data_IF_436620058861
#
_entry.id   IF_436620058861
#
_cell.length_a   1.000
_cell.length_b   1.000
_cell.length_c   1.000
_cell.angle_alpha   90.00
_cell.angle_beta   90.00
_cell.angle_gamma   90.00
#
_symmetry.space_group_name_H-M   'P 1'
#
loop_
_entity.id
_entity.type
_entity.pdbx_description
1 polymer ?
#
# COMPACT_ATOMS: atom_id res chain seq x y z
N UNK A 1 -2.25 -23.97 4.91
CA UNK A 1 -2.95 -23.25 6.03
C UNK A 1 -3.42 -21.70 6.06
N UNK A 2 -4.17 -21.69 6.45
CA UNK A 2 -5.36 -20.53 6.44
C UNK A 2 -4.76 -19.37 7.18
N UNK A 3 -4.41 -18.25 7.08
CA UNK A 3 -4.18 -17.40 7.90
C UNK A 3 -5.15 -16.90 8.94
N UNK A 4 -4.81 -16.65 10.43
CA UNK A 4 -6.46 -16.17 10.62
C UNK A 4 -5.83 -14.85 11.78
N UNK A 5 -6.43 -13.87 11.28
CA UNK A 5 -6.42 -12.76 11.92
C UNK A 5 -7.31 -13.12 13.85
N UNK A 6 -6.71 -12.64 14.45
CA UNK A 6 -7.25 -12.61 16.59
C UNK A 6 -8.66 -11.62 16.47
N UNK A 7 -9.64 -12.15 17.22
CA UNK A 7 -9.85 -11.34 17.39
C UNK A 7 -10.04 -9.49 18.11
N UNK A 8 -8.41 -9.62 18.41
CA UNK A 8 -8.14 -8.45 19.12
C UNK A 8 -7.72 -7.55 17.93
N UNK A 9 -7.36 -7.90 16.85
CA UNK A 9 -6.45 -7.34 15.34
C UNK A 9 -7.99 -7.22 14.60
N UNK A 10 -9.02 -8.15 14.75
CA UNK A 10 -10.03 -7.64 13.56
C UNK A 10 -10.94 -6.25 14.65
N UNK A 11 -10.67 -6.19 15.84
CA UNK A 11 -11.37 -5.09 16.54
C UNK A 11 -10.83 -4.00 16.56
N UNK A 12 -9.05 -4.09 16.64
CA UNK A 12 -8.11 -3.14 16.53
C UNK A 12 -9.17 -2.21 15.06
N UNK A 13 -8.77 -2.77 13.98
CA UNK A 13 -8.88 -2.31 12.37
C UNK A 13 -10.34 -1.89 12.38
N UNK A 14 -11.43 -2.35 13.46
CA UNK A 14 -11.82 -1.27 12.84
C UNK A 14 -12.61 -0.72 14.15
N UNK A 15 -12.41 -0.48 15.24
CA UNK A 15 -11.73 1.31 15.62
C UNK A 15 -10.90 2.26 15.52
N UNK A 16 -9.62 1.71 15.14
CA UNK A 16 -8.49 2.59 14.73
C UNK A 16 -8.04 2.50 12.83
N UNK A 17 -8.35 1.56 12.24
CA UNK A 17 -8.73 1.95 10.67
C UNK A 17 -7.51 1.07 9.85
N UNK A 18 -6.63 0.93 10.71
CA UNK A 18 -5.33 -0.15 10.57
C UNK A 18 -5.36 -1.66 11.35
N UNK A 19 -4.37 -2.64 10.72
CA UNK A 19 -3.53 -3.47 11.30
C UNK A 19 -2.12 -3.55 10.89
N UNK A 20 -0.95 -4.28 11.78
CA UNK A 20 0.16 -4.31 11.32
C UNK A 20 0.02 -5.91 11.63
N UNK A 21 -0.24 -6.77 11.30
CA UNK A 21 -0.34 -8.52 11.67
C UNK A 21 1.18 -8.83 11.39
N UNK A 22 1.21 -10.00 13.00
CA UNK A 22 2.85 -10.41 12.60
C UNK A 22 2.95 -11.48 11.54
N UNK A 23 2.48 -11.46 10.37
CA UNK A 23 2.77 -12.28 9.67
C UNK A 23 3.26 -12.02 8.45
N UNK A 24 4.79 -12.91 8.00
CA UNK A 24 5.88 -12.30 6.99
C UNK A 24 5.37 -13.09 5.82
N UNK A 25 5.30 -12.52 4.53
CA UNK A 25 5.33 -13.55 3.46
C UNK A 25 6.99 -13.92 3.44
N UNK A 26 6.76 -15.20 2.97
CA UNK A 26 8.67 -16.27 2.88
C UNK A 26 9.35 -15.70 2.18
N UNK A 27 10.53 -15.99 2.63
CA UNK A 27 11.93 -15.04 2.33
C UNK A 27 11.70 -15.71 0.27
N UNK A 28 11.32 -16.19 -0.06
CA UNK A 28 11.39 -16.72 -1.49
C UNK A 28 10.73 -16.02 -1.99
N UNK A 29 9.23 -15.33 -1.39
CA UNK A 29 8.57 -14.40 -2.26
C UNK A 29 9.18 -13.14 -2.03
N UNK A 30 9.64 -12.55 -0.99
CA UNK A 30 10.47 -11.35 -0.43
C UNK A 30 11.88 -11.26 -1.70
N UNK A 31 12.43 -12.00 -2.12
CA UNK A 31 13.35 -12.63 -3.10
C UNK A 31 12.94 -11.97 -4.57
N UNK A 32 12.04 -12.95 -5.05
CA UNK A 32 11.32 -12.45 -6.33
C UNK A 32 10.72 -10.92 -6.17
N UNK A 33 10.20 -10.60 -5.40
CA UNK A 33 9.52 -9.03 -5.02
C UNK A 33 10.75 -8.12 -5.40
N UNK A 34 12.01 -8.36 -4.88
CA UNK A 34 12.95 -7.35 -5.00
C UNK A 34 13.62 -7.56 -6.57
N UNK A 35 13.72 -8.89 -6.86
CA UNK A 35 14.31 -8.84 -8.27
C UNK A 35 12.71 -8.12 -9.35
N UNK A 36 11.48 -8.41 -9.00
CA UNK A 36 10.55 -8.18 -9.96
C UNK A 36 10.57 -6.63 -9.70
N UNK A 37 10.78 -5.43 -8.53
CA UNK A 37 11.52 -4.36 -8.42
C UNK A 37 11.97 -3.57 -9.14
N UNK A 38 13.36 -4.43 -9.08
CA UNK A 38 14.88 -3.63 -9.75
C UNK A 38 14.22 -4.13 -11.74
N UNK A 39 13.48 -5.05 -11.84
CA UNK A 39 13.31 -4.97 -13.40
C UNK A 39 12.06 -3.99 -13.98
N UNK A 40 11.20 -3.77 -12.79
CA UNK A 40 9.72 -2.74 -12.95
C UNK A 40 10.75 -1.60 -13.20
N UNK A 41 11.77 -1.40 -12.93
CA UNK A 41 12.42 0.34 -12.79
C UNK A 41 13.31 0.12 -13.48
N UNK A 42 13.96 -1.07 -14.20
CA UNK A 42 14.80 -0.98 -15.64
C UNK A 42 13.67 -0.91 -16.62
N UNK A 43 12.83 -1.88 -16.68
CA UNK A 43 11.71 -0.64 -17.70
C UNK A 43 11.02 -0.04 -17.83
N UNK A 44 11.25 0.91 -16.84
CA UNK A 44 10.61 2.20 -16.81
C UNK A 44 11.66 3.39 -16.80
N UNK A 45 12.69 3.39 -17.34
CA UNK A 45 13.83 4.22 -17.38
C UNK A 45 13.40 6.17 -17.05
N UNK A 46 11.95 6.25 -18.17
CA UNK A 46 11.80 7.64 -17.95
C UNK A 46 10.65 8.20 -16.78
N UNK A 47 10.37 7.02 -16.17
CA UNK A 47 9.38 7.21 -14.69
C UNK A 47 10.19 7.03 -13.65
N UNK A 48 9.64 7.81 -13.12
CA UNK A 48 10.44 7.92 -11.25
C UNK A 48 10.04 6.75 -10.91
N UNK A 49 10.79 6.26 -9.74
CA UNK A 49 9.85 4.72 -9.31
C UNK A 49 9.06 5.36 -8.46
N UNK A 50 8.40 6.54 -7.82
CA UNK A 50 7.54 6.55 -7.21
C UNK A 50 6.38 6.75 -7.99
N UNK A 51 6.60 6.75 -9.20
CA UNK A 51 4.97 6.81 -10.15
C UNK A 51 5.18 5.39 -11.14
N UNK A 52 5.48 4.61 -10.26
CA UNK A 52 5.17 2.69 -10.74
C UNK A 52 3.52 2.25 -10.84
N UNK A 53 2.81 3.06 -11.31
CA UNK A 53 1.55 3.22 -10.90
C UNK A 53 0.59 1.67 -11.64
N UNK A 54 -0.26 1.17 -11.09
CA UNK A 54 -1.07 0.17 -12.07
C UNK A 54 0.29 -1.21 -12.33
N UNK A 55 1.27 -1.17 -11.33
CA UNK A 55 2.34 -2.01 -11.69
C UNK A 55 1.60 -3.71 -11.88
N UNK A 56 0.88 -3.72 -11.43
CA UNK A 56 0.38 -5.22 -11.81
C UNK A 56 -0.30 -5.58 -13.24
N UNK A 57 -0.18 -4.52 -14.02
CA UNK A 57 -0.30 -4.50 -15.22
C UNK A 57 1.15 -5.19 -15.87
N UNK A 58 0.36 -6.67 -16.42
CA UNK A 58 1.84 -7.63 -16.97
C UNK A 58 2.25 -6.42 -18.49
N UNK A 59 2.42 -5.51 -18.66
CA UNK A 59 1.84 -4.86 -20.44
C UNK A 59 2.53 -3.09 -20.12
N UNK A 60 2.60 -2.45 -21.06
CA UNK A 60 2.24 -1.08 -20.71
C UNK A 60 1.25 -0.39 -20.90
N UNK A 61 0.81 -0.08 -19.25
CA UNK A 61 -0.62 0.56 -18.62
C UNK A 61 -0.39 1.92 -19.76
N UNK A 62 -1.55 2.07 -19.09
CA UNK A 62 -2.49 3.40 -19.50
C UNK A 62 -1.72 5.04 -19.08
N UNK A 63 -1.33 4.16 -18.03
CA UNK A 63 -0.02 5.59 -16.90
C UNK A 63 1.39 5.68 -17.97
N UNK A 64 1.54 4.57 -19.01
CA UNK A 64 2.88 4.91 -19.99
C UNK A 64 3.99 3.72 -18.94
N UNK A 65 3.45 2.90 -17.87
CA UNK A 65 4.49 2.40 -16.86
C UNK A 65 4.40 0.71 -17.43
N UNK A 66 5.64 0.11 -17.64
CA UNK A 66 5.27 -1.42 -18.22
C UNK A 66 5.77 -1.99 -16.67
N UNK A 67 4.12 -2.62 -16.36
CA UNK A 67 4.40 -3.41 -14.98
C UNK A 67 4.71 -4.76 -15.28
N UNK A 68 4.78 -5.85 -14.08
CA UNK A 68 5.26 -6.93 -13.93
C UNK A 68 4.52 -8.40 -13.20
N UNK A 69 4.38 -9.25 -13.83
CA UNK A 69 3.43 -9.65 -13.32
C UNK A 69 3.41 -10.18 -11.77
N UNK A 70 5.09 -10.70 -11.34
CA UNK A 70 5.09 -10.62 -9.32
C UNK A 70 3.95 -9.56 -8.74
N UNK A 71 3.30 -8.12 -9.32
CA UNK A 71 2.66 -7.57 -8.61
C UNK A 71 1.08 -7.89 -8.45
N UNK A 72 0.97 -8.66 -9.54
CA UNK A 72 -0.49 -9.44 -9.56
C UNK A 72 -0.55 -10.46 -9.06
N UNK A 73 0.37 -11.33 -9.19
CA UNK A 73 0.88 -12.33 -8.05
C UNK A 73 0.43 -12.14 -6.49
N UNK A 74 1.82 -11.46 -6.03
CA UNK A 74 1.40 -10.55 -4.79
C UNK A 74 -0.41 -10.17 -4.14
N UNK A 75 -0.93 -9.67 -5.39
CA UNK A 75 -1.96 -8.85 -4.79
C UNK A 75 -3.04 -10.60 -4.96
N UNK A 76 -2.54 -11.47 -5.48
CA UNK A 76 -3.48 -12.70 -5.40
C UNK A 76 -3.10 -13.99 -4.22
N UNK A 77 -1.69 -12.91 -3.62
CA UNK A 77 -1.62 -14.30 -2.75
C UNK A 77 -2.25 -14.64 -1.89
N UNK A 78 -2.41 -15.91 -1.74
CA UNK A 78 -3.36 -16.50 -0.56
C UNK A 78 -3.25 -15.92 1.12
N UNK A 79 -1.70 -15.79 1.27
CA UNK A 79 -2.23 -15.11 3.02
C UNK A 79 -2.50 -14.05 2.90
N UNK A 80 -2.43 -13.14 1.93
CA UNK A 80 -2.63 -11.65 2.06
C UNK A 80 -4.35 -11.75 1.24
N UNK A 81 -5.12 -12.79 0.76
CA UNK A 81 -6.23 -12.65 0.94
C UNK A 81 -7.03 -12.83 1.85
N UNK A 82 -6.60 -13.96 2.77
CA UNK A 82 -7.03 -14.58 4.25
C UNK A 82 -7.62 -13.68 5.06
N UNK A 83 -6.26 -13.10 4.95
CA UNK A 83 -6.43 -11.79 5.85
C UNK A 83 -7.11 -10.20 5.90
N UNK A 84 -7.22 -10.06 4.49
CA UNK A 84 -8.50 -9.39 4.06
C UNK A 84 -9.46 -9.82 3.67
N UNK A 85 -9.67 -11.23 3.70
CA UNK A 85 -11.18 -11.70 3.30
C UNK A 85 -11.62 -11.69 5.04
N UNK A 86 -11.00 -11.59 6.05
CA UNK A 86 -11.45 -11.36 7.32
C UNK A 86 -11.91 -9.97 7.94
N UNK A 87 -11.48 -9.16 7.05
CA UNK A 87 -11.74 -7.89 7.47
C UNK A 87 -12.90 -6.72 6.68
N UNK A 88 -13.14 -7.10 5.54
CA UNK A 88 -14.18 -6.56 4.06
C UNK A 88 -15.20 -7.40 3.71
N UNK A 89 -15.00 -8.99 3.41
CA UNK A 89 -16.07 -10.14 3.37
C UNK A 89 -15.28 -10.45 2.15
N UNK A 90 -15.65 -11.81 1.52
CA UNK A 90 -15.29 -12.04 0.40
C UNK A 90 -15.08 -11.98 -0.53
N UNK A 91 -15.82 -11.03 -1.36
CA UNK A 91 -15.58 -10.46 -2.53
C UNK A 91 -14.92 -9.36 -2.51
N UNK A 92 -13.81 -9.51 -2.91
CA UNK A 92 -12.89 -8.91 -3.14
C UNK A 92 -12.73 -9.01 -4.81
N UNK A 93 -12.04 -7.57 -4.97
CA UNK A 93 -11.54 -6.80 -6.51
C UNK A 93 -10.47 -5.84 -5.97
N UNK A 94 -9.09 -6.24 -7.39
CA UNK A 94 -8.30 -5.35 -7.36
C UNK A 94 -8.70 -4.31 -7.82
N UNK A 95 -8.75 -3.15 -7.40
CA UNK A 95 -9.00 -1.83 -7.73
C UNK A 95 -7.72 -1.14 -8.20
N UNK A 96 -6.59 -1.50 -7.62
CA UNK A 96 -5.60 -0.72 -7.78
C UNK A 96 -4.41 -0.69 -6.98
N UNK A 97 -2.94 -0.94 -7.68
CA UNK A 97 -1.91 -1.90 -7.24
C UNK A 97 -0.31 -0.49 -7.59
N UNK A 98 0.00 0.14 -6.42
CA UNK A 98 1.02 0.98 -7.05
C UNK A 98 2.51 -0.06 -6.04
N UNK A 99 3.46 0.41 -6.66
CA UNK A 99 5.06 0.03 -6.15
C UNK A 99 5.47 1.60 -5.53
N UNK A 100 5.68 1.52 -3.96
CA UNK A 100 6.12 2.95 -3.53
C UNK A 100 7.65 2.86 -3.38
N UNK A 101 8.72 2.94 -4.07
CA UNK A 101 10.05 2.81 -4.03
C UNK A 101 10.52 4.33 -4.16
N UNK A 102 11.07 4.45 -3.08
CA UNK A 102 11.73 5.75 -3.01
C UNK A 102 13.04 5.85 -2.37
N UNK A 103 14.06 6.21 -3.93
CA UNK A 103 15.26 6.14 -3.53
C UNK A 103 16.40 6.94 -2.38
N UNK A 104 16.78 6.34 -1.54
CA UNK A 104 17.42 7.08 -0.27
C UNK A 104 17.76 9.19 -1.37
N UNK A 105 17.53 10.05 -0.32
CA UNK A 105 17.92 11.07 -0.73
C UNK A 105 17.65 11.59 -1.55
N UNK A 106 16.78 10.78 -2.59
CA UNK A 106 15.67 11.57 -3.86
C UNK A 106 14.41 11.33 -3.92
N UNK A 107 13.74 10.55 -2.24
CA UNK A 107 12.50 9.87 -2.64
C UNK A 107 11.41 10.66 -1.89
N UNK A 108 10.57 10.72 -3.30
CA UNK A 108 9.33 11.66 -2.69
C UNK A 108 8.70 11.91 -1.07
N UNK A 109 8.49 12.69 -0.88
CA UNK A 109 7.29 12.68 0.19
C UNK A 109 6.06 12.25 0.06
N UNK A 110 5.16 11.57 0.69
CA UNK A 110 3.93 11.30 0.60
C UNK A 110 3.11 11.79 1.47
N UNK A 111 2.23 13.24 1.15
CA UNK A 111 1.67 13.71 2.24
C UNK A 111 0.72 12.98 3.19
N UNK A 112 0.12 13.72 3.95
CA UNK A 112 -1.32 12.79 4.88
C UNK A 112 -2.55 12.86 3.45
N UNK A 113 -2.94 11.85 3.37
CA UNK A 113 -4.40 11.98 2.49
C UNK A 113 -4.95 10.93 3.24
N UNK A 114 -6.56 10.54 2.28
CA UNK A 114 -7.61 9.52 2.48
C UNK A 114 -7.15 9.09 1.25
N UNK A 115 -7.16 7.52 1.07
CA UNK A 115 -6.89 7.14 -0.41
C UNK A 115 -8.79 7.63 -1.31
N UNK A 116 -9.56 6.92 -0.13
CA UNK A 116 -11.03 6.84 -0.56
C UNK A 116 -11.12 8.13 -1.44
N UNK A 117 -10.35 9.31 -1.43
CA UNK A 117 -10.85 10.83 -1.98
C UNK A 117 -10.50 10.85 -3.28
N UNK A 118 -9.39 10.16 -3.59
CA UNK A 118 -9.32 9.51 -5.20
C UNK A 118 -9.98 8.64 -5.68
N UNK A 119 -10.49 7.84 -5.36
CA UNK A 119 -11.40 7.05 -5.92
C UNK A 119 -12.94 6.76 -5.84
N UNK A 120 -13.93 6.73 -7.12
CA UNK A 120 -14.68 7.14 -7.02
C UNK A 120 -15.19 5.30 -6.89
N UNK A 121 -15.33 5.38 -5.75
CA UNK A 121 -16.04 4.52 -5.03
C UNK A 121 -16.97 4.56 -3.77
N UNK A 122 -18.19 3.83 -4.15
CA UNK A 122 -19.40 3.88 -2.92
C UNK A 122 -19.88 2.47 -2.93
N UNK A 123 -20.12 1.89 -1.04
CA UNK A 123 -19.40 2.75 -0.52
C UNK A 123 -17.99 3.02 -0.40
N UNK A 124 -17.49 3.48 1.08
CA UNK A 124 -16.52 3.79 1.41
C UNK A 124 -15.49 2.54 1.93
N UNK A 125 -16.21 1.62 1.13
CA UNK A 125 -15.24 -0.23 1.60
C UNK A 125 -14.28 -0.62 0.98
N UNK A 126 -12.84 0.38 0.81
CA UNK A 126 -11.76 -0.23 0.51
C UNK A 126 -10.95 -0.37 1.37
N UNK A 127 -10.13 -1.56 1.49
CA UNK A 127 -8.84 -2.17 2.09
C UNK A 127 -7.75 -1.67 1.25
N UNK A 128 -6.84 -0.60 1.97
CA UNK A 128 -5.32 -1.29 1.26
C UNK A 128 -4.10 -2.28 2.27
N UNK A 129 -4.02 -3.15 1.44
CA UNK A 129 -3.04 -4.27 1.54
C UNK A 129 -1.58 -3.28 1.38
N UNK A 130 -0.58 -3.34 2.69
CA UNK A 130 0.88 -2.79 2.38
C UNK A 130 1.46 -3.41 2.65
N UNK A 131 2.19 -4.00 1.82
CA UNK A 131 3.66 -4.64 2.05
C UNK A 131 4.64 -4.15 1.69
N UNK A 132 5.72 -3.90 3.19
CA UNK A 132 7.01 -3.52 3.36
C UNK A 132 8.02 -4.51 2.61
N UNK A 133 8.61 -4.13 1.20
CA UNK A 133 9.45 -5.05 0.34
C UNK A 133 10.79 -4.74 1.18
N UNK A 134 11.18 -3.72 1.58
CA UNK A 134 12.46 -3.34 2.20
C UNK A 134 11.89 -3.43 3.72
N UNK A 135 12.99 -2.84 4.67
CA UNK A 135 12.56 -2.66 6.27
C UNK A 135 11.65 -1.06 6.16
N UNK A 136 11.01 -1.09 6.46
CA UNK A 136 9.93 0.59 7.18
C UNK A 136 10.71 0.84 8.10
N UNK A 137 11.18 2.12 8.20
CA UNK A 137 11.91 2.50 9.46
C UNK A 137 11.23 3.93 9.88
N UNK A 138 11.05 4.72 10.82
CA UNK A 138 10.99 5.92 10.85
C UNK A 138 11.91 7.06 10.41
N UNK A 139 13.01 6.90 9.90
CA UNK A 139 14.14 7.34 9.38
C UNK A 139 13.98 7.19 8.40
N UNK A 140 13.93 6.26 7.71
CA UNK A 140 13.58 5.80 5.90
C UNK A 140 12.20 6.43 5.54
N UNK A 141 10.90 6.68 6.31
CA UNK A 141 9.29 7.25 6.00
C UNK A 141 8.64 5.90 5.72
N UNK A 142 8.85 5.33 6.74
CA UNK A 142 7.71 4.66 7.24
C UNK A 142 6.29 5.06 7.19
N UNK A 143 5.54 4.27 6.81
CA UNK A 143 3.92 4.62 7.14
C UNK A 143 3.71 5.39 7.95
N UNK A 144 2.64 6.60 8.33
CA UNK A 144 1.86 7.06 9.24
C UNK A 144 0.28 7.21 9.60
N UNK A 145 -0.06 6.52 10.35
CA UNK A 145 -1.73 6.87 9.81
C UNK A 145 -1.96 7.49 11.58
N UNK A 146 -3.40 7.84 11.09
CA UNK A 146 -4.35 8.68 12.35
C UNK A 146 -5.58 7.68 12.64
N UNK A 147 -5.22 7.03 14.14
CA UNK A 147 -5.98 6.09 14.36
C UNK A 147 -7.39 6.68 14.36
N UNK A 148 -7.74 5.90 14.07
CA UNK A 148 -9.71 6.32 14.32
C UNK A 148 -9.89 7.02 12.78
N UNK A 149 -9.26 8.00 12.31
CA UNK A 149 -9.65 8.92 11.46
C UNK A 149 -10.77 8.13 10.03
N UNK A 150 -11.11 6.53 10.00
CA UNK A 150 -11.58 6.35 9.16
C UNK A 150 -13.00 6.45 9.45
N UNK A 151 -13.81 6.65 10.76
CA UNK A 151 -14.64 6.69 11.24
C UNK A 151 -15.91 7.96 10.33
N UNK A 152 -14.77 9.22 10.14
CA UNK A 152 -15.70 10.13 9.67
C UNK A 152 -16.06 9.64 8.35
N UNK A 153 -17.74 10.12 7.98
CA UNK A 153 -18.23 9.84 7.03
C UNK A 153 -17.49 11.23 5.83
N UNK A 154 -16.66 11.49 5.78
CA UNK A 154 -16.27 12.85 5.86
C UNK A 154 -14.90 12.76 4.81
N UNK A 155 -14.23 13.34 3.97
CA UNK A 155 -13.36 13.36 3.32
C UNK A 155 -12.81 14.84 3.78
N UNK A 156 -11.83 15.01 4.36
CA UNK A 156 -11.02 16.33 4.00
C UNK A 156 -10.49 16.36 2.93
N UNK A 157 -10.95 17.81 2.68
CA UNK A 157 -10.31 18.84 0.94
C UNK A 157 -8.75 18.20 0.87
N UNK A 158 -8.09 17.79 0.31
CA UNK A 158 -7.23 17.96 -0.10
C UNK A 158 -6.28 19.03 -0.78
N UNK A 159 -5.49 19.68 0.15
CA UNK A 159 -4.58 20.73 -0.39
C UNK A 159 -2.90 20.37 -1.28
N UNK A 160 -2.21 20.60 -1.95
CA UNK A 160 -1.21 20.60 -2.26
C UNK A 160 -0.69 21.62 -1.00
N UNK A 161 0.18 20.72 -0.53
CA UNK A 161 1.44 21.11 0.59
C UNK A 161 3.03 21.83 -0.12
N UNK A 162 3.09 22.46 -0.45
CA UNK A 162 4.52 23.27 -0.07
C UNK A 162 5.34 22.78 0.31
N UNK A 163 4.99 22.52 1.51
CA UNK A 163 6.04 22.52 2.83
C UNK A 163 7.32 21.53 2.62
N UNK A 164 8.17 22.48 2.80
CA UNK A 164 9.77 22.44 3.11
C UNK A 164 9.94 21.80 4.42
N UNK A 165 8.74 21.28 5.48
CA UNK A 165 9.50 20.79 6.89
C UNK A 165 8.08 19.59 7.15
N UNK A 166 8.86 18.98 7.99
CA UNK A 166 8.17 17.64 8.41
C UNK A 166 6.61 17.89 8.61
N UNK A 167 5.83 16.75 8.54
CA UNK A 167 4.00 16.64 8.95
C UNK A 167 3.85 16.65 10.12
N UNK A 168 2.68 16.91 11.10
CA UNK A 168 2.66 16.58 12.30
C UNK A 168 2.91 15.45 12.72
N UNK A 169 3.19 15.05 14.43
CA UNK A 169 3.43 13.97 14.56
C UNK A 169 2.37 12.86 14.73
N UNK A 170 2.57 11.84 13.87
CA UNK A 170 2.04 10.54 13.68
C UNK A 170 2.63 9.31 14.13
N UNK A 171 2.27 8.50 15.05
CA UNK A 171 2.52 7.25 14.97
C UNK A 171 3.45 6.78 13.51
N UNK A 172 4.64 5.95 13.72
CA UNK A 172 5.25 5.26 12.64
C UNK A 172 4.88 3.92 13.05
N UNK A 173 4.14 3.00 12.22
CA UNK A 173 3.86 1.87 13.07
C UNK A 173 4.14 0.90 12.00
#
# INVERSE_FOLDING_TARGET
>A
MTETLSNRDIQHYRREGYIVPDTRLPASTMTRLHTALDETIEANPETRPEHLVSAHIDRKNDEGVHGHRAWLNLAKDPLILDLVEQLIGPDIILWGCQVFCKPAGDGMEVPMHQDGHYWPIQPLATCTAWVAIDHSTVENGCLRIVPGSHTGEHYYQHSKSDRKQPGPESACR
#
